data_IF_057223621745
#
_entry.id   IF_057223621745
#
_cell.length_a   1.000
_cell.length_b   1.000
_cell.length_c   1.000
_cell.angle_alpha   90.00
_cell.angle_beta   90.00
_cell.angle_gamma   90.00
#
_symmetry.space_group_name_H-M   'P 1'
#
loop_
_entity.id
_entity.type
_entity.pdbx_description
1 polymer ?
#
# COMPACT_ATOMS: atom_id res chain seq x y z
N UNK A 1 8.32 3.49 15.12
CA UNK A 1 8.06 4.22 16.07
C UNK A 1 10.00 4.66 16.79
N UNK A 2 10.38 4.16 17.09
CA UNK A 2 11.91 4.64 17.70
C UNK A 2 12.73 5.06 16.62
N UNK A 3 12.30 4.19 15.49
CA UNK A 3 13.41 4.57 14.32
C UNK A 3 13.11 5.97 13.23
N UNK A 4 11.76 6.20 13.46
CA UNK A 4 11.41 7.45 13.53
C UNK A 4 11.60 8.78 14.08
N UNK A 5 11.96 8.49 15.70
CA UNK A 5 11.83 8.99 16.68
C UNK A 5 13.15 9.42 17.07
N UNK A 6 13.69 8.56 17.46
CA UNK A 6 15.05 8.84 17.79
C UNK A 6 16.39 8.68 17.05
N UNK A 7 16.09 8.22 15.83
CA UNK A 7 17.02 7.66 14.25
C UNK A 7 16.45 9.41 13.50
N UNK A 8 15.51 9.54 13.79
CA UNK A 8 15.11 10.94 12.68
C UNK A 8 14.81 9.83 11.25
N UNK A 9 14.58 8.83 11.03
CA UNK A 9 13.96 8.72 9.57
C UNK A 9 13.10 8.79 8.98
N UNK A 10 12.61 9.87 8.21
CA UNK A 10 11.23 10.18 7.41
C UNK A 10 10.08 10.53 8.86
N UNK A 11 10.45 11.83 9.37
CA UNK A 11 9.82 11.54 10.71
C UNK A 11 8.36 11.85 10.30
N UNK A 12 8.15 12.80 8.99
CA UNK A 12 7.47 13.63 8.90
C UNK A 12 6.11 12.50 8.23
N UNK A 13 6.25 11.56 7.42
CA UNK A 13 5.83 9.82 7.75
C UNK A 13 5.62 8.83 8.31
N UNK A 14 7.28 8.66 8.60
CA UNK A 14 6.96 7.86 9.04
C UNK A 14 6.31 6.90 10.30
N UNK A 15 6.61 8.51 11.23
CA UNK A 15 5.98 7.82 12.66
C UNK A 15 4.28 7.82 12.41
N UNK A 16 3.59 8.83 11.54
CA UNK A 16 2.33 8.35 11.16
C UNK A 16 2.20 6.93 10.72
N UNK A 17 2.73 6.74 9.87
CA UNK A 17 2.58 4.77 9.15
C UNK A 17 2.89 4.04 10.69
N UNK A 18 4.03 4.36 10.87
CA UNK A 18 4.24 3.43 12.67
C UNK A 18 3.08 3.54 13.07
N UNK A 19 2.59 4.91 13.99
CA UNK A 19 1.34 4.75 14.75
C UNK A 19 0.29 4.36 14.21
N UNK A 20 -0.39 4.47 12.79
CA UNK A 20 -1.23 3.64 11.97
C UNK A 20 -1.33 2.42 12.30
N UNK A 21 0.29 1.55 12.34
CA UNK A 21 0.39 0.10 12.40
C UNK A 21 -0.05 -0.11 13.73
N UNK A 22 0.34 0.84 14.88
CA UNK A 22 -0.50 0.02 16.16
C UNK A 22 -1.81 0.25 16.19
N UNK A 23 -2.56 1.02 15.68
CA UNK A 23 -3.93 1.25 15.89
C UNK A 23 -4.34 0.26 14.85
N UNK A 24 -4.05 -0.41 13.95
CA UNK A 24 -4.77 -1.07 13.04
C UNK A 24 -4.40 -2.38 13.62
N UNK A 25 -3.48 -2.56 14.47
CA UNK A 25 -3.34 -4.53 15.11
C UNK A 25 -4.03 -4.03 17.01
N UNK A 26 -4.79 -3.11 17.35
CA UNK A 26 -5.59 -3.19 18.62
C UNK A 26 -5.89 -4.69 18.37
N UNK A 27 -6.50 -5.80 19.25
CA UNK A 27 -7.22 -7.01 19.12
C UNK A 27 -8.78 -6.50 19.45
N UNK A 28 -9.45 -6.99 18.52
CA UNK A 28 -11.07 -6.68 18.76
C UNK A 28 -11.01 -5.10 18.38
N UNK A 29 -10.52 -4.39 17.95
CA UNK A 29 -10.82 -3.07 17.83
C UNK A 29 -11.63 -2.48 16.75
N UNK A 30 -11.13 -3.56 15.23
CA UNK A 30 -11.78 -3.33 14.13
C UNK A 30 -11.18 -2.03 13.39
N UNK A 31 -10.47 -1.11 14.32
CA UNK A 31 -9.99 0.54 13.84
C UNK A 31 -9.57 0.37 12.06
N UNK A 32 -9.01 -0.50 11.83
CA UNK A 32 -8.56 -0.27 10.33
C UNK A 32 -9.30 -1.72 9.14
N UNK A 33 -10.28 -2.19 9.61
CA UNK A 33 -10.94 -3.33 8.83
C UNK A 33 -11.78 -2.68 8.43
N UNK A 34 -12.71 -2.94 7.11
CA UNK A 34 -13.89 -2.82 6.72
C UNK A 34 -14.71 -3.46 7.43
N UNK A 35 -16.36 -3.13 7.39
CA UNK A 35 -17.08 -3.28 8.11
C UNK A 35 -17.42 -5.41 7.60
N UNK A 36 -16.93 -5.76 6.05
CA UNK A 36 -16.99 -6.96 5.93
C UNK A 36 -15.58 -7.92 6.36
N UNK A 37 -14.62 -7.05 6.74
CA UNK A 37 -13.75 -7.77 6.87
C UNK A 37 -13.81 -8.08 8.36
N UNK A 38 -14.59 -6.86 8.88
CA UNK A 38 -14.64 -7.06 10.30
C UNK A 38 -15.49 -7.94 10.62
N UNK A 39 -16.73 -8.57 10.06
CA UNK A 39 -17.82 -9.40 9.87
C UNK A 39 -16.62 -10.90 9.64
N UNK A 40 -16.10 -10.78 8.53
CA UNK A 40 -15.45 -12.37 8.39
C UNK A 40 -14.28 -12.54 9.83
N UNK A 41 -13.46 -11.23 10.34
CA UNK A 41 -13.18 -11.76 11.96
C UNK A 41 -13.63 -12.08 12.96
N UNK A 42 -14.87 -11.78 12.85
CA UNK A 42 -15.74 -12.43 13.88
C UNK A 42 -16.13 -13.94 13.92
N UNK A 43 -16.35 -14.31 12.90
CA UNK A 43 -16.37 -15.89 12.51
C UNK A 43 -17.77 -16.49 12.54
N UNK A 44 -18.77 -15.47 12.96
CA UNK A 44 -20.28 -15.78 13.18
C UNK A 44 -20.88 -16.72 12.28
N UNK A 45 -20.92 -17.96 12.00
CA UNK A 45 -21.24 -19.13 10.99
C UNK A 45 -22.42 -19.03 10.49
N UNK A 46 -23.64 -18.00 11.02
CA UNK A 46 -24.41 -17.36 9.86
C UNK A 46 -24.51 -16.69 9.34
N UNK A 47 -23.85 -15.80 9.61
CA UNK A 47 -23.21 -14.54 8.94
C UNK A 47 -22.64 -15.34 7.64
N UNK A 48 -21.22 -15.95 8.01
CA UNK A 48 -20.54 -16.56 7.19
C UNK A 48 -21.38 -17.02 5.72
N UNK A 49 -22.46 -17.82 6.49
CA UNK A 49 -23.08 -18.86 5.25
C UNK A 49 -24.03 -17.98 4.51
N UNK A 50 -24.52 -16.35 4.98
CA UNK A 50 -25.68 -15.69 3.85
C UNK A 50 -23.99 -14.84 3.25
N UNK A 51 -23.00 -14.26 3.57
CA UNK A 51 -21.90 -14.19 2.71
C UNK A 51 -21.68 -14.77 1.37
N UNK A 52 -21.20 -15.83 1.73
CA UNK A 52 -21.29 -17.49 1.36
C UNK A 52 -22.15 -17.73 -0.43
N UNK A 53 -23.72 -17.53 0.43
CA UNK A 53 -24.50 -17.88 -0.75
C UNK A 53 -24.56 -16.26 -1.32
N UNK A 54 -24.37 -15.20 -1.25
CA UNK A 54 -24.28 -14.21 -2.20
C UNK A 54 -23.27 -14.33 -3.48
N UNK A 55 -21.81 -15.04 -2.96
CA UNK A 55 -21.23 -14.82 -3.41
C UNK A 55 -20.67 -16.15 -4.33
N UNK A 56 -21.52 -17.25 -3.89
CA UNK A 56 -21.73 -18.81 -4.48
C UNK A 56 -20.01 -19.63 -4.01
N UNK A 57 -19.99 -19.74 -3.22
CA UNK A 57 -18.62 -20.21 -2.46
C UNK A 57 -18.77 -20.73 -1.15
N UNK A 58 -17.86 -21.39 -0.84
CA UNK A 58 -17.49 -22.03 0.30
C UNK A 58 -17.79 -20.97 1.95
N UNK A 59 -18.73 -21.43 2.54
CA UNK A 59 -18.66 -20.43 3.82
C UNK A 59 -17.52 -20.96 4.54
N UNK A 60 -16.34 -20.16 4.29
CA UNK A 60 -15.10 -20.39 4.91
C UNK A 60 -14.41 -19.13 4.39
N UNK A 61 -13.41 -18.63 5.29
CA UNK A 61 -12.89 -16.75 5.21
C UNK A 61 -11.81 -16.81 4.39
N UNK A 62 -11.27 -17.90 3.79
CA UNK A 62 -10.12 -18.00 2.39
C UNK A 62 -10.89 -18.21 1.61
N UNK A 63 -11.71 -18.74 1.31
CA UNK A 63 -12.75 -18.45 0.54
C UNK A 63 -13.04 -17.81 -0.36
N UNK A 64 -14.25 -16.83 0.84
CA UNK A 64 -14.79 -15.63 0.86
C UNK A 64 -14.07 -14.53 0.43
N UNK A 65 -12.35 -14.45 0.82
CA UNK A 65 -11.87 -13.68 0.60
C UNK A 65 -11.18 -13.89 -1.09
N UNK A 66 -10.89 -14.96 -1.51
CA UNK A 66 -10.68 -15.09 -2.70
C UNK A 66 -11.57 -15.03 -3.99
N UNK A 67 -12.97 -15.50 -3.45
CA UNK A 67 -14.22 -15.27 -4.27
C UNK A 67 -14.19 -13.53 -4.53
N UNK A 68 -13.77 -13.02 -3.18
CA UNK A 68 -14.05 -11.25 -3.01
C UNK A 68 -13.15 -11.10 -3.98
N UNK A 69 -11.98 -10.63 -3.74
CA UNK A 69 -10.95 -11.00 -4.96
C UNK A 69 -11.24 -10.72 -6.08
N UNK A 70 -12.07 -11.76 -6.37
CA UNK A 70 -12.24 -11.83 -8.33
C UNK A 70 -13.36 -11.49 -8.56
N UNK A 71 -14.16 -11.01 -7.91
CA UNK A 71 -15.75 -10.59 -7.74
C UNK A 71 -15.46 -8.86 -8.61
N UNK A 72 -16.54 -8.55 -9.05
CA UNK A 72 -16.79 -7.40 -9.72
C UNK A 72 -16.95 -5.95 -8.34
N UNK A 73 -16.18 -4.70 -8.42
CA UNK A 73 -16.47 -4.15 -7.30
C UNK A 73 -17.61 -3.76 -7.23
N UNK A 74 -18.39 -3.34 -7.90
CA UNK A 74 -20.16 -3.50 -7.81
C UNK A 74 -20.72 -4.18 -6.55
N UNK A 75 -20.10 -5.67 -6.46
CA UNK A 75 -20.63 -6.75 -6.18
C UNK A 75 -19.91 -6.67 -4.65
N UNK A 76 -18.64 -6.61 -4.12
CA UNK A 76 -17.66 -6.31 -3.26
C UNK A 76 -18.80 -4.69 -2.39
N UNK A 77 -18.83 -3.98 -3.30
CA UNK A 77 -19.91 -2.51 -2.17
C UNK A 77 -20.94 -3.50 -1.74
N UNK A 78 -22.09 -3.98 -2.72
CA UNK A 78 -23.31 -4.73 -2.52
C UNK A 78 -22.83 -5.90 -0.73
N UNK A 79 -21.32 -6.35 -0.97
CA UNK A 79 -20.78 -7.29 0.15
C UNK A 79 -20.76 -6.44 1.69
N UNK A 80 -20.21 -5.46 1.52
CA UNK A 80 -20.11 -4.09 2.40
C UNK A 80 -20.87 -3.86 3.25
N UNK A 81 -21.63 -3.38 2.25
CA UNK A 81 -23.35 -2.47 2.66
C UNK A 81 -24.19 -3.97 2.86
N UNK A 82 -24.25 -5.41 2.96
CA UNK A 82 -24.81 -6.55 3.47
C UNK A 82 -23.78 -6.64 4.89
N UNK A 83 -22.82 -6.43 5.08
CA UNK A 83 -21.95 -6.20 6.39
C UNK A 83 -23.19 -5.22 7.03
N UNK A 84 -23.18 -3.67 6.40
CA UNK A 84 -23.09 -2.83 7.19
C UNK A 84 -24.72 -2.94 8.25
N UNK A 85 -25.21 -3.84 6.94
CA UNK A 85 -27.00 -4.22 7.64
C UNK A 85 -26.87 -5.17 9.05
N UNK A 86 -25.90 -6.10 8.64
CA UNK A 86 -25.62 -6.87 9.73
C UNK A 86 -25.47 -6.39 11.45
N UNK A 87 -25.15 -4.87 11.51
CA UNK A 87 -24.52 -4.07 12.02
C UNK A 87 -22.94 -3.70 12.41
N UNK A 88 -22.09 -4.19 11.86
CA UNK A 88 -20.58 -3.91 11.45
C UNK A 88 -20.51 -2.37 11.18
N UNK A 89 -19.74 -1.76 11.39
CA UNK A 89 -19.11 -0.50 10.90
C UNK A 89 -17.87 -1.10 10.49
N UNK A 90 -17.89 0.18 9.45
CA UNK A 90 -15.74 0.40 9.07
C UNK A 90 -15.53 1.04 9.91
N UNK A 91 -14.52 0.80 9.96
CA UNK A 91 -12.77 1.04 11.05
C UNK A 91 -12.58 2.14 10.88
N UNK A 92 -12.43 3.44 12.12
CA UNK A 92 -11.86 4.34 11.20
C UNK A 92 -10.66 5.19 10.20
N UNK A 93 -9.89 4.12 10.22
CA UNK A 93 -8.43 3.83 9.77
C UNK A 93 -9.45 3.10 8.24
N UNK A 94 -9.62 2.32 8.20
CA UNK A 94 -10.73 1.84 6.95
C UNK A 94 -11.42 2.88 5.63
N UNK A 95 -12.16 4.30 6.93
CA UNK A 95 -12.37 4.81 6.18
C UNK A 95 -10.86 6.32 5.73
N UNK A 96 -10.51 6.14 6.43
CA UNK A 96 -9.25 7.34 5.76
C UNK A 96 -8.70 6.53 4.34
N UNK A 97 -8.76 4.82 4.70
CA UNK A 97 -7.68 4.41 3.68
C UNK A 97 -8.53 4.90 2.21
N UNK A 98 -10.08 3.67 2.81
CA UNK A 98 -10.93 4.34 1.17
C UNK A 98 -11.64 5.59 0.80
N UNK A 99 -10.92 6.71 1.71
CA UNK A 99 -11.69 8.39 1.45
C UNK A 99 -9.90 8.69 0.45
N UNK A 100 -8.98 8.80 1.11
CA UNK A 100 -7.96 9.11 1.20
C UNK A 100 -6.97 8.93 -0.24
N UNK A 101 -6.66 7.68 0.47
CA UNK A 101 -5.68 6.74 -0.72
C UNK A 101 -5.88 6.07 -1.13
N UNK A 102 -7.00 4.69 -1.31
CA UNK A 102 -7.24 4.08 -2.25
C UNK A 102 -8.34 5.27 -3.37
N UNK A 103 -8.95 6.59 -3.17
CA UNK A 103 -9.33 6.97 -4.38
C UNK A 103 -8.39 8.04 -5.23
N UNK A 104 -6.58 7.69 -4.45
CA UNK A 104 -5.98 8.72 -5.01
C UNK A 104 -5.89 9.85 -4.43
N UNK A 105 -6.47 10.53 -3.75
CA UNK A 105 -6.31 12.28 -3.72
C UNK A 105 -4.80 12.49 -3.06
N UNK A 106 -5.24 11.67 -1.47
CA UNK A 106 -4.15 12.10 -0.81
C UNK A 106 -2.96 11.96 -1.60
N UNK A 107 -2.44 10.77 -2.42
CA UNK A 107 -0.68 10.86 -2.76
C UNK A 107 -1.06 11.83 -4.13
N UNK A 108 -1.82 12.16 -4.73
CA UNK A 108 -1.81 13.59 -5.58
C UNK A 108 -1.35 14.65 -4.78
N UNK A 109 -2.47 14.94 -3.76
CA UNK A 109 -1.96 16.24 -2.91
C UNK A 109 -0.40 16.38 -2.58
N UNK A 110 0.01 15.28 -1.83
CA UNK A 110 1.04 14.80 -1.28
C UNK A 110 2.32 15.61 -2.27
N UNK A 111 2.36 14.95 -3.46
CA UNK A 111 3.15 14.98 -4.74
C UNK A 111 2.95 16.51 -5.33
N UNK A 112 1.64 17.10 -5.23
CA UNK A 112 1.47 18.58 -5.23
C UNK A 112 2.38 19.37 -4.70
N UNK A 113 2.18 19.12 -3.31
CA UNK A 113 3.34 19.78 -2.04
C UNK A 113 4.65 19.93 -2.72
N UNK A 114 4.89 18.45 -3.00
CA UNK A 114 6.69 18.32 -3.50
C UNK A 114 6.72 19.14 -4.49
N UNK A 115 5.99 19.04 -5.44
CA UNK A 115 6.49 19.81 -6.85
C UNK A 115 5.78 21.70 -6.30
N UNK A 116 5.38 21.99 -5.53
CA UNK A 116 5.16 23.12 -5.10
C UNK A 116 6.80 23.72 -4.34
N UNK A 117 7.22 23.05 -3.14
CA UNK A 117 8.70 22.75 -2.61
C UNK A 117 9.74 22.97 -3.77
N UNK A 118 10.08 22.01 -4.87
CA UNK A 118 10.97 21.99 -5.59
C UNK A 118 11.32 23.50 -6.35
N UNK A 119 12.86 23.71 -6.61
CA UNK A 119 13.46 24.50 -7.29
C UNK A 119 13.94 23.94 -8.50
N UNK A 120 13.28 24.57 -9.82
CA UNK A 120 13.75 24.34 -11.27
C UNK A 120 14.89 25.15 -11.57
N UNK A 121 15.42 25.64 -11.01
CA UNK A 121 16.78 26.76 -11.18
C UNK A 121 18.25 26.03 -11.33
N UNK A 122 18.45 24.83 -10.73
CA UNK A 122 19.82 24.31 -10.93
C UNK A 122 19.53 23.38 -12.32
N UNK A 123 18.41 22.66 -12.42
CA UNK A 123 17.89 21.90 -13.52
C UNK A 123 18.34 22.39 -14.57
N UNK A 124 17.65 23.43 -14.73
CA UNK A 124 17.38 24.47 -16.23
C UNK A 124 18.69 24.95 -16.49
N UNK A 125 19.43 25.30 -15.55
CA UNK A 125 20.89 26.01 -15.92
C UNK A 125 21.72 24.83 -16.56
N UNK A 126 21.58 23.67 -16.45
CA UNK A 126 22.21 22.29 -16.81
C UNK A 126 21.27 21.31 -17.37
N UNK A 127 20.92 21.51 -18.32
CA UNK A 127 19.77 20.27 -18.76
C UNK A 127 20.31 19.11 -18.93
N UNK A 128 21.51 18.47 -19.38
CA UNK A 128 22.51 17.77 -19.23
C UNK A 128 21.82 16.61 -17.98
N UNK A 129 21.91 17.07 -16.68
CA UNK A 129 21.07 16.58 -15.61
C UNK A 129 20.24 15.80 -15.59
N UNK A 130 19.11 16.16 -16.60
CA UNK A 130 17.73 15.38 -16.94
C UNK A 130 18.31 13.85 -17.13
N UNK A 131 19.72 13.32 -17.97
CA UNK A 131 20.25 12.22 -18.71
C UNK A 131 20.28 11.62 -17.32
N UNK A 132 21.04 11.96 -16.26
CA UNK A 132 21.31 11.58 -15.06
C UNK A 132 19.98 10.75 -14.19
N UNK A 133 18.70 11.86 -14.28
CA UNK A 133 17.88 11.67 -13.49
C UNK A 133 17.03 9.88 -14.47
N UNK A 134 17.12 9.87 -15.68
CA UNK A 134 16.63 8.99 -16.84
C UNK A 134 17.57 7.94 -16.27
N UNK A 135 19.23 7.64 -16.18
CA UNK A 135 19.59 6.31 -15.50
C UNK A 135 19.07 6.37 -14.32
N UNK A 136 19.04 6.86 -13.53
CA UNK A 136 18.37 6.82 -12.09
C UNK A 136 17.74 5.85 -11.97
N UNK A 137 16.36 6.10 -12.74
CA UNK A 137 15.27 5.16 -12.82
C UNK A 137 15.62 4.21 -12.75
N UNK A 138 16.85 3.09 -13.50
CA UNK A 138 17.22 2.35 -14.00
C UNK A 138 16.98 0.75 -12.84
N UNK A 139 17.26 1.53 -11.50
CA UNK A 139 16.94 1.05 -10.13
C UNK A 139 15.68 0.38 -10.18
N UNK A 140 14.61 0.80 -10.78
CA UNK A 140 13.01 0.15 -10.57
C UNK A 140 13.09 -0.78 -11.63
N UNK A 141 13.69 -0.87 -12.77
CA UNK A 141 13.39 -2.07 -13.66
C UNK A 141 14.00 -2.94 -13.31
N UNK A 142 15.48 -2.56 -12.96
CA UNK A 142 16.37 -3.69 -12.00
C UNK A 142 15.68 -4.77 -10.74
N UNK A 143 14.86 -3.73 -10.24
CA UNK A 143 13.88 -3.93 -9.18
C UNK A 143 12.86 -5.11 -9.61
N UNK A 144 12.14 -4.63 -10.48
CA UNK A 144 11.00 -5.63 -11.05
C UNK A 144 11.87 -6.84 -11.60
N UNK A 145 12.91 -6.55 -12.13
CA UNK A 145 13.57 -8.12 -13.04
C UNK A 145 13.62 -8.79 -11.89
N UNK A 146 14.23 -8.01 -11.03
CA UNK A 146 14.64 -9.37 -9.55
C UNK A 146 13.15 -9.73 -8.75
N UNK A 147 12.33 -8.83 -8.70
CA UNK A 147 11.17 -9.95 -8.22
C UNK A 147 10.09 -11.24 -9.24
N UNK A 148 10.74 -10.61 -10.44
CA UNK A 148 10.01 -11.43 -11.23
C UNK A 148 11.11 -12.83 -11.49
N UNK A 149 11.89 -12.33 -11.00
CA UNK A 149 13.40 -13.79 -11.11
C UNK A 149 13.28 -14.64 -9.95
N UNK A 150 13.07 -14.07 -8.70
CA UNK A 150 12.57 -14.68 -7.20
C UNK A 150 11.03 -15.39 -7.75
N UNK A 151 10.42 -14.89 -8.34
CA UNK A 151 8.87 -15.49 -8.65
C UNK A 151 9.53 -16.99 -9.55
N UNK A 152 10.34 -17.02 -10.99
CA UNK A 152 10.59 -17.99 -11.63
C UNK A 152 11.56 -19.02 -10.85
N UNK A 153 12.15 -18.70 -9.91
CA UNK A 153 13.32 -19.17 -9.27
C UNK A 153 12.29 -20.39 -7.84
N UNK A 154 11.21 -19.42 -7.99
CA UNK A 154 9.90 -20.66 -6.96
C UNK A 154 9.88 -19.97 -5.75
N UNK A 155 10.61 -18.88 -5.45
CA UNK A 155 11.12 -18.93 -3.79
C UNK A 155 9.81 -18.05 -3.14
N UNK A 156 9.45 -17.08 -3.97
CA UNK A 156 8.25 -16.25 -3.59
C UNK A 156 7.86 -16.02 -4.53
N UNK A 157 6.00 -16.35 -4.73
CA UNK A 157 5.19 -15.66 -5.90
C UNK A 157 4.76 -14.15 -5.62
N UNK A 158 5.82 -13.83 -6.75
CA UNK A 158 4.80 -12.29 -7.16
C UNK A 158 4.55 -11.96 -8.43
N UNK A 159 3.26 -11.61 -8.50
CA UNK A 159 2.29 -11.15 -9.62
C UNK A 159 3.23 -10.35 -10.10
N UNK A 160 3.08 -9.63 -11.48
CA UNK A 160 3.31 -8.55 -12.06
C UNK A 160 2.93 -7.59 -12.30
N UNK A 161 1.58 -7.10 -11.19
CA UNK A 161 1.47 -5.65 -10.73
C UNK A 161 2.21 -5.79 -9.17
N UNK A 162 2.11 -6.68 -9.14
CA UNK A 162 3.08 -6.38 -7.39
C UNK A 162 4.67 -6.34 -7.48
N UNK A 163 4.98 -6.91 -8.61
CA UNK A 163 6.42 -7.24 -9.21
C UNK A 163 6.92 -5.47 -9.48
N UNK A 164 5.57 -4.61 -10.33
CA UNK A 164 5.89 -3.42 -10.37
C UNK A 164 5.86 -2.19 -9.47
N UNK A 165 4.64 -2.47 -8.67
CA UNK A 165 4.66 -1.72 -7.67
C UNK A 165 5.84 -2.14 -6.39
N UNK A 166 6.43 -3.13 -6.67
CA UNK A 166 7.70 -3.16 -5.38
C UNK A 166 9.34 -2.37 -6.50
N UNK A 167 9.00 -2.32 -7.34
CA UNK A 167 10.14 -1.87 -8.22
C UNK A 167 10.39 0.11 -8.49
N UNK A 168 8.88 0.16 -8.06
CA UNK A 168 8.76 1.71 -7.40
C UNK A 168 9.45 2.26 -6.65
N UNK A 169 10.14 1.17 -5.50
CA UNK A 169 11.14 1.82 -4.17
C UNK A 169 12.70 2.38 -4.79
N UNK A 170 12.74 1.62 -6.34
CA UNK A 170 14.01 2.04 -6.81
C UNK A 170 14.17 3.36 -6.83
N UNK A 171 12.70 3.96 -7.38
CA UNK A 171 12.61 5.57 -7.70
C UNK A 171 12.90 6.71 -6.33
N UNK A 172 13.15 6.17 -5.15
CA UNK A 172 13.20 6.82 -3.85
C UNK A 172 12.13 8.19 -3.75
N UNK A 173 10.71 7.98 -4.76
CA UNK A 173 9.88 8.64 -4.50
C UNK A 173 8.40 8.26 -3.92
N UNK A 174 8.45 8.21 -2.35
CA UNK A 174 7.03 7.82 -1.90
C UNK A 174 5.94 8.28 -1.77
N UNK A 175 5.87 9.06 -2.18
CA UNK A 175 3.79 9.82 -3.00
C UNK A 175 3.69 9.07 -3.84
N UNK A 176 4.50 8.72 -4.94
CA UNK A 176 4.66 7.82 -6.06
C UNK A 176 4.40 6.02 -5.87
N UNK A 177 5.24 5.77 -5.25
CA UNK A 177 5.03 4.57 -4.15
C UNK A 177 4.01 4.17 -3.96
N UNK A 178 3.56 5.06 -2.75
CA UNK A 178 2.44 4.86 -2.46
C UNK A 178 1.02 4.94 -3.92
N UNK A 179 0.71 5.85 -4.14
CA UNK A 179 0.16 5.98 -5.52
C UNK A 179 -0.01 4.75 -6.20
N UNK A 180 1.09 4.48 -6.90
CA UNK A 180 1.06 2.79 -7.91
C UNK A 180 0.95 1.55 -7.11
N UNK A 181 1.33 1.58 -5.81
CA UNK A 181 1.13 0.17 -5.23
C UNK A 181 -0.43 0.58 -4.76
N UNK A 182 -1.23 1.53 -4.63
CA UNK A 182 -2.38 1.81 -3.83
C UNK A 182 -2.99 1.22 -5.25
N UNK A 183 -2.83 1.38 -6.77
CA UNK A 183 -3.82 0.75 -7.85
C UNK A 183 -3.53 -0.22 -8.71
N UNK A 184 -1.79 -1.06 -7.85
CA UNK A 184 -1.66 -2.20 -8.56
C UNK A 184 -1.77 -3.42 -7.56
N UNK A 185 -1.06 -2.88 -6.23
CA UNK A 185 -1.24 -3.88 -5.40
C UNK A 185 -1.00 -3.49 -4.34
N UNK A 186 -2.66 -3.04 -3.83
CA UNK A 186 -3.27 -2.22 -2.33
C UNK A 186 -2.90 -3.07 -1.45
N UNK A 187 -2.66 -4.58 -1.35
CA UNK A 187 -2.73 -5.68 -0.01
C UNK A 187 -0.80 -5.38 -0.05
N UNK A 188 -0.30 -4.82 -1.12
CA UNK A 188 1.08 -4.71 -0.69
C UNK A 188 1.55 -3.19 -0.23
N UNK A 189 1.02 -2.30 -0.45
CA UNK A 189 0.63 -0.65 0.14
C UNK A 189 1.60 -0.65 1.66
N UNK A 190 1.29 -1.39 2.42
CA UNK A 190 1.76 -0.95 4.01
C UNK A 190 3.23 -1.89 3.83
N UNK A 191 3.93 -2.83 3.29
CA UNK A 191 5.19 -3.10 3.02
C UNK A 191 6.23 -2.35 2.05
N UNK A 192 5.64 -2.21 1.23
CA UNK A 192 6.39 -0.76 -0.03
C UNK A 192 6.33 0.42 0.82
N UNK A 193 5.52 1.07 0.99
CA UNK A 193 5.70 2.37 1.66
C UNK A 193 6.50 2.57 3.46
N UNK A 194 6.47 1.23 3.99
CA UNK A 194 7.81 0.94 5.18
C UNK A 194 8.96 1.02 4.50
N UNK A 195 8.80 0.06 3.48
CA UNK A 195 10.49 0.02 2.72
C UNK A 195 11.18 1.22 2.07
N UNK A 196 9.98 1.90 1.24
CA UNK A 196 10.51 3.30 1.06
C UNK A 196 11.12 4.63 1.36
N UNK A 197 10.27 4.67 2.66
CA UNK A 197 10.78 5.79 3.55
C UNK A 197 11.91 5.47 4.77
N UNK A 198 11.78 4.06 4.49
CA UNK A 198 13.00 3.50 5.64
C UNK A 198 14.03 3.50 4.68
N UNK A 199 14.05 3.18 3.43
CA UNK A 199 15.46 2.96 2.49
C UNK A 199 15.88 4.72 2.10
N UNK A 200 15.20 5.10 1.90
CA UNK A 200 15.15 6.96 1.50
C UNK A 200 16.02 7.23 2.51
N UNK A 201 15.84 7.22 3.39
CA UNK A 201 16.72 7.59 5.16
C UNK A 201 17.82 7.13 5.34
N UNK A 202 18.20 5.93 4.59
CA UNK A 202 19.34 5.00 4.35
C UNK A 202 20.65 5.45 3.24
N UNK A 203 19.38 6.45 2.26
CA UNK A 203 20.54 6.69 1.36
C UNK A 203 21.92 7.63 2.12
N UNK A 204 21.67 8.33 2.85
CA UNK A 204 23.69 8.21 3.40
C UNK A 204 24.39 7.50 3.92
N UNK A 205 24.17 6.18 3.97
CA UNK A 205 24.52 4.84 4.21
C UNK A 205 25.49 4.32 2.99
N UNK A 206 23.70 4.02 2.46
CA UNK A 206 24.11 2.85 0.94
C UNK A 206 25.01 4.05 -0.20
N UNK A 207 24.71 5.32 -0.32
CA UNK A 207 25.28 6.19 -1.88
C UNK A 207 26.69 6.18 -1.12
N UNK A 208 27.35 6.27 0.03
CA UNK A 208 28.51 7.08 0.05
C UNK A 208 29.58 5.83 -0.58
N UNK A 209 29.55 4.15 -0.04
CA UNK A 209 30.08 3.32 -0.72
C UNK A 209 30.26 2.58 -1.52
N UNK A 210 28.89 3.32 -2.22
CA UNK A 210 28.91 2.74 -4.08
C UNK A 210 30.06 3.77 -5.07
#
# INVERSE_FOLDING_TARGET
>A
LWLAIAKKFEPLLLLPIGFGGLLSNIPEAGMALTALESLLAHHDAGQLAVIAAKLNCAPDVHAIKEALALALPSVQSQMENLAVDMGYTPGVLALFYKVAIGSGVAPLVIFMGVGAMTDFGPLLANPRTLLLGAAAQFGIFATVLGALTLNYFGLISFTLPQAAAIGIIGGADGPTAIYLSGKLAPELLGAIAVAAYSYMALVPLIQPPI
#
